data_IF_197468752086
#
_entry.id   IF_197468752086
#
_cell.length_a   1.000
_cell.length_b   1.000
_cell.length_c   1.000
_cell.angle_alpha   90.00
_cell.angle_beta   90.00
_cell.angle_gamma   90.00
#
_symmetry.space_group_name_H-M   'P 1'
#
loop_
_entity.id
_entity.type
_entity.pdbx_description
1 polymer ?
#
# COMPACT_ATOMS: atom_id res chain seq x y z
N UNK A 1 9.75 1.82 13.87
CA UNK A 1 9.59 3.22 13.65
C UNK A 1 10.44 4.56 12.99
N UNK A 2 9.64 5.05 11.98
CA UNK A 2 10.47 5.38 11.08
C UNK A 2 10.78 7.39 10.81
N UNK A 3 12.00 7.93 10.51
CA UNK A 3 12.34 9.62 10.97
C UNK A 3 12.52 9.29 9.21
N UNK A 4 11.77 10.11 8.29
CA UNK A 4 11.49 10.56 7.21
C UNK A 4 10.91 11.58 6.52
N UNK A 5 10.16 11.84 6.98
CA UNK A 5 8.69 13.23 6.88
C UNK A 5 9.95 14.38 7.24
N UNK A 6 10.89 14.56 7.96
CA UNK A 6 11.47 15.67 8.53
C UNK A 6 12.97 15.22 8.53
N UNK A 7 13.65 14.71 7.33
CA UNK A 7 15.03 14.16 6.89
C UNK A 7 16.00 14.88 6.19
N UNK A 8 16.95 15.99 6.65
CA UNK A 8 17.13 15.96 8.41
C UNK A 8 16.26 17.43 9.25
N UNK A 9 16.13 17.43 10.42
CA UNK A 9 14.91 18.13 10.75
C UNK A 9 15.50 19.64 10.34
N UNK A 10 14.05 20.30 10.02
CA UNK A 10 14.32 21.66 9.69
C UNK A 10 14.10 23.00 10.35
N UNK A 11 13.87 22.00 11.67
CA UNK A 11 13.58 23.06 12.83
C UNK A 11 13.64 22.19 14.28
N UNK A 12 13.57 23.13 14.82
CA UNK A 12 14.06 22.59 16.63
C UNK A 12 13.05 21.89 17.01
N UNK A 13 11.88 22.15 17.12
CA UNK A 13 10.62 20.96 17.61
C UNK A 13 10.79 19.80 17.05
N UNK A 14 11.24 19.64 15.49
CA UNK A 14 11.36 18.70 14.54
C UNK A 14 12.86 18.05 15.48
N UNK A 15 14.26 18.87 15.65
CA UNK A 15 14.86 17.81 16.01
C UNK A 15 14.92 17.54 17.33
N UNK A 16 13.78 17.97 18.43
CA UNK A 16 13.28 17.19 19.64
C UNK A 16 12.68 16.12 19.56
N UNK A 17 12.25 16.56 18.79
CA UNK A 17 10.93 15.28 18.03
C UNK A 17 11.65 13.75 17.61
N UNK A 18 13.13 13.95 16.43
CA UNK A 18 13.98 12.57 16.64
C UNK A 18 14.60 12.48 17.64
N UNK A 19 14.72 13.11 18.49
CA UNK A 19 15.63 12.86 19.73
C UNK A 19 14.64 12.21 21.02
N UNK A 20 13.05 12.81 20.44
CA UNK A 20 12.75 11.44 21.53
C UNK A 20 11.95 10.35 21.06
N UNK A 21 11.71 10.45 19.44
CA UNK A 21 11.72 9.08 18.78
C UNK A 21 12.82 8.32 19.00
N UNK A 22 14.00 8.58 19.36
CA UNK A 22 15.20 7.84 18.89
C UNK A 22 15.56 7.10 20.45
N UNK A 23 15.14 7.84 21.59
CA UNK A 23 14.95 7.85 22.78
C UNK A 23 14.16 6.62 23.19
N UNK A 24 13.06 6.83 22.91
CA UNK A 24 11.48 5.96 23.23
C UNK A 24 11.70 4.63 22.29
N UNK A 25 12.37 4.84 21.04
CA UNK A 25 12.99 3.54 20.39
C UNK A 25 13.49 2.81 21.22
N UNK A 26 14.79 3.05 21.80
CA UNK A 26 15.88 2.63 22.87
C UNK A 26 15.59 1.56 23.72
N UNK A 27 14.14 2.70 24.00
CA UNK A 27 13.70 2.12 25.99
C UNK A 27 12.73 1.17 25.56
N UNK A 28 11.85 0.72 24.25
CA UNK A 28 11.29 -0.08 24.21
C UNK A 28 11.80 -0.88 22.97
N UNK A 29 12.68 -1.05 22.76
CA UNK A 29 13.20 -1.94 21.82
C UNK A 29 12.68 -1.89 20.28
N UNK A 30 12.51 -0.74 20.06
CA UNK A 30 11.33 -0.73 18.89
C UNK A 30 11.99 -0.47 17.55
N UNK A 31 12.55 -1.31 16.63
CA UNK A 31 13.13 -1.06 15.61
C UNK A 31 12.97 0.00 15.25
N UNK A 32 14.03 0.83 14.96
CA UNK A 32 14.33 2.27 14.43
C UNK A 32 15.27 2.43 12.99
N UNK A 33 13.97 3.08 12.02
CA UNK A 33 14.33 3.20 10.64
C UNK A 33 14.62 5.15 11.03
N UNK A 34 15.99 5.07 11.29
CA UNK A 34 17.10 6.75 11.10
C UNK A 34 16.69 7.26 9.67
N UNK A 35 17.00 8.63 9.66
CA UNK A 35 17.59 9.35 8.65
C UNK A 35 17.74 9.05 7.25
N UNK A 36 18.04 9.49 6.23
CA UNK A 36 18.54 8.48 5.31
C UNK A 36 18.04 7.58 4.91
N UNK A 37 17.51 6.20 5.99
CA UNK A 37 17.52 5.25 5.06
C UNK A 37 16.09 4.93 4.41
N UNK A 38 15.46 6.03 4.07
CA UNK A 38 14.26 6.03 3.10
C UNK A 38 12.64 6.26 3.58
N UNK A 39 12.10 6.12 3.30
CA UNK A 39 10.58 6.76 2.99
C UNK A 39 10.18 5.18 3.71
N UNK A 40 9.14 5.23 4.67
CA UNK A 40 8.28 4.64 5.45
C UNK A 40 7.78 3.27 4.93
N UNK A 41 7.07 3.62 4.04
CA UNK A 41 6.16 2.58 3.02
C UNK A 41 7.15 1.69 2.14
N UNK A 42 8.51 2.18 1.64
CA UNK A 42 9.18 1.36 0.65
C UNK A 42 9.74 0.60 1.42
N UNK A 43 10.63 1.30 3.08
CA UNK A 43 11.45 -0.11 4.06
C UNK A 43 10.44 -0.82 4.29
N UNK A 44 8.67 -0.58 4.37
CA UNK A 44 8.06 -1.54 4.59
C UNK A 44 7.58 -2.44 3.38
N UNK A 45 7.28 -2.32 2.65
CA UNK A 45 7.48 -2.70 1.42
C UNK A 45 8.84 -3.93 1.44
N UNK A 46 9.96 -3.17 1.42
CA UNK A 46 11.51 -4.01 1.04
C UNK A 46 11.93 -5.13 2.21
N UNK A 47 11.30 -5.12 2.98
CA UNK A 47 11.88 -5.78 4.62
C UNK A 47 10.79 -6.05 5.23
N UNK A 48 9.79 -5.63 5.46
CA UNK A 48 8.41 -6.06 6.25
C UNK A 48 7.11 -6.94 5.84
N UNK A 49 6.72 -6.18 5.02
CA UNK A 49 5.16 -6.33 4.12
C UNK A 49 5.23 -7.80 3.76
N UNK A 50 4.58 -8.77 4.12
CA UNK A 50 4.41 -10.37 3.55
C UNK A 50 2.54 -10.37 2.83
N UNK A 51 2.08 -11.05 1.76
CA UNK A 51 1.14 -11.65 1.85
C UNK A 51 0.34 -12.33 3.18
N UNK A 52 -0.58 -11.64 3.05
CA UNK A 52 -1.58 -12.24 4.65
C UNK A 52 -1.44 -11.62 5.48
N UNK A 53 -0.37 -10.60 5.80
CA UNK A 53 0.02 -10.26 6.85
C UNK A 53 -1.66 -8.90 6.99
N UNK A 54 -1.37 -8.04 8.70
CA UNK A 54 -2.07 -6.94 8.74
C UNK A 54 -1.43 -6.00 8.94
N UNK A 55 -1.83 -5.20 8.51
CA UNK A 55 -0.46 -3.69 8.78
C UNK A 55 -1.04 -2.62 9.19
N UNK A 56 -0.91 -2.07 10.39
CA UNK A 56 -1.56 -0.52 10.77
C UNK A 56 -0.08 0.07 11.01
N UNK A 57 -0.45 1.51 10.00
CA UNK A 57 0.23 2.58 10.08
C UNK A 57 -0.43 4.08 10.66
N UNK A 58 0.62 5.12 11.14
CA UNK A 58 0.07 6.21 11.49
C UNK A 58 0.51 7.43 10.29
N UNK A 59 0.08 6.91 8.69
CA UNK A 59 0.10 7.41 7.91
C UNK A 59 -0.71 6.56 7.02
N UNK A 60 -2.03 7.79 6.36
CA UNK A 60 -2.35 7.39 4.90
C UNK A 60 -1.74 6.08 4.08
N UNK A 61 -0.91 6.67 3.38
CA UNK A 61 -0.43 5.47 2.31
C UNK A 61 0.04 4.45 3.06
N UNK A 62 -0.07 3.77 4.05
CA UNK A 62 -0.03 2.62 4.57
C UNK A 62 -0.41 1.58 3.92
N UNK A 63 -1.60 1.74 2.36
CA UNK A 63 -2.30 1.05 2.12
C UNK A 63 -1.30 0.59 0.60
N UNK A 64 0.18 1.13 0.91
CA UNK A 64 1.06 1.17 -0.65
C UNK A 64 1.62 -0.68 -0.16
N UNK A 65 1.47 -1.13 0.69
CA UNK A 65 1.99 -2.48 0.91
C UNK A 65 0.83 -3.55 0.52
N UNK A 66 -0.37 -2.55 0.30
CA UNK A 66 -1.16 -4.04 -0.48
C UNK A 66 -0.76 -4.30 -1.64
N UNK A 67 0.07 -4.14 -2.44
CA UNK A 67 0.93 -4.42 -4.03
C UNK A 67 1.13 -6.15 -3.67
N UNK A 68 1.64 -6.13 -2.16
CA UNK A 68 1.94 -7.24 -1.66
C UNK A 68 1.13 -8.40 -1.16
N UNK A 69 -0.48 -8.38 -1.76
CA UNK A 69 -1.58 -8.80 -0.66
C UNK A 69 -1.27 -8.84 0.62
N UNK A 70 -1.13 -7.40 1.47
CA UNK A 70 -1.14 -7.42 2.84
C UNK A 70 -2.46 -6.48 2.79
N UNK A 71 -2.94 -6.95 4.00
CA UNK A 71 -4.05 -5.85 4.57
C UNK A 71 -2.87 -4.74 5.12
N UNK A 72 -3.15 -3.46 4.54
CA UNK A 72 -2.74 -2.16 5.08
C UNK A 72 -3.48 -1.22 5.02
N UNK A 73 -3.25 -0.49 6.17
CA UNK A 73 -3.96 0.87 6.34
C UNK A 73 -3.54 1.71 7.27
N UNK A 74 -3.62 2.97 7.22
CA UNK A 74 -3.52 4.05 7.63
C UNK A 74 -4.66 4.28 8.77
N UNK A 75 -4.06 4.52 9.98
CA UNK A 75 -4.96 5.04 11.02
C UNK A 75 -4.19 6.19 11.63
N UNK A 76 -5.69 6.73 12.04
CA UNK A 76 -4.75 7.94 13.30
C UNK A 76 -4.01 7.66 14.56
N UNK A 77 -3.59 8.32 15.76
CA UNK A 77 -2.58 8.12 16.23
C UNK A 77 -3.27 7.14 17.45
N UNK A 78 -4.65 7.51 17.94
CA UNK A 78 -5.13 7.12 18.69
C UNK A 78 -5.30 5.71 18.95
N UNK A 79 -5.97 5.40 17.45
CA UNK A 79 -6.07 3.44 17.39
C UNK A 79 -4.47 2.72 16.86
N UNK A 80 -3.63 3.48 16.62
CA UNK A 80 -2.27 3.58 16.35
C UNK A 80 -1.55 2.98 17.62
N UNK A 81 -1.93 3.63 18.81
CA UNK A 81 -1.40 3.37 19.92
C UNK A 81 -1.93 2.65 21.15
N UNK A 82 -3.27 2.16 20.42
CA UNK A 82 -4.04 1.02 20.91
C UNK A 82 -3.77 -0.03 20.16
N UNK A 83 -3.53 -0.28 18.73
CA UNK A 83 -2.58 -1.15 18.55
C UNK A 83 -1.55 -1.49 18.59
N UNK A 84 -0.23 -0.47 19.41
CA UNK A 84 0.59 -1.13 19.71
C UNK A 84 0.56 -1.44 20.87
N UNK A 85 -0.18 -0.75 21.62
CA UNK A 85 -0.51 -1.61 23.24
C UNK A 85 -0.88 -2.75 23.28
N UNK A 86 -1.98 -3.01 22.35
CA UNK A 86 -2.77 -4.25 22.63
C UNK A 86 -2.43 -5.59 21.30
N UNK A 87 -1.42 -4.91 20.83
CA UNK A 87 -1.17 -5.84 19.72
C UNK A 87 -2.46 -6.22 18.76
N UNK A 88 -3.57 -5.91 18.84
CA UNK A 88 -4.89 -5.84 18.33
C UNK A 88 -5.67 -4.58 17.90
N UNK A 89 -6.54 -4.38 17.09
CA UNK A 89 -6.87 -3.02 16.89
C UNK A 89 -8.60 -4.05 16.30
N UNK A 90 -9.92 -3.17 16.13
CA UNK A 90 -10.87 -3.25 15.51
C UNK A 90 -10.88 -2.51 13.92
N UNK A 91 -11.54 -3.31 12.86
CA UNK A 91 -11.52 -3.23 11.84
C UNK A 91 -13.18 -3.26 11.27
N UNK A 92 -14.26 -2.91 10.62
CA UNK A 92 -15.06 -2.61 9.77
C UNK A 92 -14.68 -3.83 8.63
N UNK A 93 -14.69 -5.07 8.40
CA UNK A 93 -14.90 -5.64 7.16
C UNK A 93 -15.27 -4.51 5.94
N UNK A 94 -14.49 -4.32 4.84
CA UNK A 94 -14.73 -3.07 3.98
C UNK A 94 -15.21 -4.36 2.71
N UNK A 95 -16.21 -3.55 1.88
CA UNK A 95 -16.85 -3.60 0.53
C UNK A 95 -15.47 -3.93 -0.52
N UNK A 96 -15.80 -4.59 -1.24
CA UNK A 96 -14.57 -4.59 -2.30
C UNK A 96 -15.04 -4.14 -3.67
N UNK A 97 -15.08 -3.11 -3.83
CA UNK A 97 -15.03 -2.90 -5.93
C UNK A 97 -13.53 -3.88 -6.67
N UNK A 98 -14.11 -4.44 -7.50
CA UNK A 98 -13.08 -4.96 -8.74
C UNK A 98 -12.84 -4.26 -9.72
N UNK A 99 -11.39 -4.06 -9.67
CA UNK A 99 -11.15 -2.86 -10.88
C UNK A 99 -10.18 -3.92 -11.67
N UNK A 100 -10.40 -4.65 -12.91
CA UNK A 100 -10.19 -5.30 -13.80
C UNK A 100 -9.47 -4.19 -15.00
N UNK A 101 -8.28 -4.27 -15.04
CA UNK A 101 -7.56 -3.92 -16.08
C UNK A 101 -6.90 -4.86 -16.90
N UNK A 102 -7.61 -4.64 -18.40
CA UNK A 102 -7.14 -5.76 -19.12
C UNK A 102 -6.58 -5.30 -20.22
N UNK A 103 -5.21 -6.10 -21.49
CA UNK A 103 -4.96 -5.71 -22.09
C UNK A 103 -3.53 -4.89 -21.87
N UNK A 104 -2.66 -4.15 -22.53
CA UNK A 104 -0.86 -3.48 -22.15
C UNK A 104 -1.20 -1.95 -22.14
N UNK A 105 -0.55 -1.71 -21.53
CA UNK A 105 0.04 -0.32 -21.51
C UNK A 105 0.75 -0.10 -22.57
N UNK A 106 0.39 1.33 -23.49
CA UNK A 106 1.27 1.54 -24.32
C UNK A 106 2.36 2.32 -24.29
N UNK A 107 3.11 2.78 -25.08
CA UNK A 107 4.70 3.28 -24.43
C UNK A 107 4.26 4.78 -24.31
N UNK A 108 4.77 5.18 -22.91
CA UNK A 108 4.47 5.57 -22.52
C UNK A 108 3.23 6.06 -21.29
N UNK A 109 2.73 4.96 -21.02
CA UNK A 109 1.74 5.13 -19.59
C UNK A 109 2.28 4.15 -18.93
N UNK A 110 1.62 4.57 -17.73
CA UNK A 110 2.67 3.53 -16.86
C UNK A 110 1.74 3.39 -15.76
N UNK A 111 1.98 3.00 -14.49
CA UNK A 111 0.85 2.42 -13.55
C UNK A 111 0.27 3.95 -12.89
N UNK A 112 1.47 4.68 -12.40
CA UNK A 112 0.86 6.18 -12.12
C UNK A 112 -0.71 6.67 -13.24
N UNK A 113 -0.56 6.51 -14.65
CA UNK A 113 -1.06 6.77 -15.27
C UNK A 113 -2.67 5.85 -14.93
N UNK A 114 -2.46 4.83 -14.63
CA UNK A 114 -3.75 3.65 -14.54
C UNK A 114 -4.44 3.89 -13.42
N UNK A 115 -3.83 4.27 -11.85
CA UNK A 115 -4.46 4.73 -10.89
C UNK A 115 -4.54 6.36 -11.13
N UNK A 116 -4.63 7.20 -11.31
CA UNK A 116 -5.01 8.44 -11.77
C UNK A 116 -5.75 8.83 -12.92
N UNK A 117 -6.31 7.81 -13.93
CA UNK A 117 -7.30 7.27 -14.29
C UNK A 117 -8.75 7.27 -13.76
N UNK A 118 -8.20 5.88 -12.88
CA UNK A 118 -8.95 5.45 -12.08
C UNK A 118 -9.51 6.68 -10.99
N UNK A 119 -8.69 6.77 -10.11
CA UNK A 119 -9.26 8.24 -9.31
C UNK A 119 -9.59 9.16 -10.18
N UNK A 120 -9.46 9.74 -11.51
CA UNK A 120 -10.41 10.76 -11.86
C UNK A 120 -11.54 10.23 -12.43
N UNK A 121 -12.01 8.53 -12.73
CA UNK A 121 -12.82 8.39 -12.86
C UNK A 121 -14.01 8.04 -11.48
N UNK A 122 -13.99 7.56 -10.61
CA UNK A 122 -14.16 7.42 -9.53
C UNK A 122 -14.90 8.56 -8.00
N UNK A 123 -13.54 9.15 -8.21
CA UNK A 123 -13.73 11.14 -7.28
C UNK A 123 -12.84 10.71 -6.50
N UNK A 124 -12.71 11.63 -5.65
CA UNK A 124 -11.88 11.65 -4.36
C UNK A 124 -12.50 10.74 -3.23
N UNK A 125 -13.91 10.19 -3.40
CA UNK A 125 -14.64 9.52 -1.99
C UNK A 125 -15.40 8.55 -2.74
N UNK A 126 -14.94 8.17 -4.03
CA UNK A 126 -15.00 7.11 -4.90
C UNK A 126 -15.36 5.73 -4.28
N UNK A 127 -14.28 5.37 -3.28
CA UNK A 127 -14.51 4.19 -2.81
C UNK A 127 -14.12 4.26 -1.24
N UNK A 128 -14.97 5.23 -0.91
CA UNK A 128 -14.85 5.45 0.50
C UNK A 128 -14.89 4.49 1.42
N UNK A 129 -13.90 4.14 2.72
CA UNK A 129 -13.92 2.73 3.27
C UNK A 129 -14.28 1.21 2.30
N UNK A 130 -14.06 1.32 1.23
CA UNK A 130 -14.14 0.58 0.20
C UNK A 130 -12.59 -0.23 -0.11
N UNK A 131 -12.59 -1.83 0.00
CA UNK A 131 -11.14 -2.23 -0.85
C UNK A 131 -11.00 -1.92 -2.65
N UNK A 132 -10.14 -1.51 -2.90
CA UNK A 132 -9.87 -1.51 -4.70
C UNK A 132 -9.09 -2.96 -4.87
N UNK A 133 -9.32 -4.36 -5.17
CA UNK A 133 -9.40 -5.24 -5.47
C UNK A 133 -8.36 -5.47 -6.78
N UNK A 134 -7.19 -5.65 -7.46
CA UNK A 134 -6.73 -5.09 -8.66
C UNK A 134 -6.63 -6.20 -9.46
N UNK A 135 -7.27 -6.93 -10.78
CA UNK A 135 -7.01 -7.99 -11.64
C UNK A 135 -6.95 -7.92 -12.91
N UNK A 136 -6.70 -8.35 -13.83
CA UNK A 136 -6.75 -8.40 -15.25
C UNK A 136 -5.29 -8.81 -15.94
N UNK A 137 -4.71 -8.62 -17.05
CA UNK A 137 -3.64 -9.03 -17.86
C UNK A 137 -2.89 -8.21 -17.23
N UNK A 138 -3.05 -6.89 -17.25
CA UNK A 138 -2.09 -5.98 -16.89
C UNK A 138 -1.86 -6.27 -16.15
N UNK A 139 -2.33 -6.52 -14.68
CA UNK A 139 -2.04 -6.56 -13.20
C UNK A 139 -0.79 -7.44 -13.37
N UNK A 140 -1.48 -8.66 -13.72
CA UNK A 140 -0.75 -10.09 -14.03
C UNK A 140 0.80 -9.93 -14.21
N UNK A 141 1.42 -8.86 -15.05
CA UNK A 141 2.39 -8.36 -15.38
C UNK A 141 3.17 -7.38 -15.21
N UNK A 142 2.08 -6.79 -14.35
CA UNK A 142 2.53 -5.50 -13.82
C UNK A 142 4.08 -5.61 -12.67
N UNK A 143 5.18 -5.52 -12.63
CA UNK A 143 6.06 -5.32 -11.90
C UNK A 143 5.96 -4.39 -10.55
N UNK A 144 6.40 -5.22 -9.79
CA UNK A 144 6.27 -5.04 -7.93
C UNK A 144 6.26 -3.33 -7.32
N UNK A 145 7.13 -2.43 -8.63
CA UNK A 145 7.23 -1.22 -8.12
C UNK A 145 5.61 -0.21 -9.13
N UNK A 146 5.28 -0.99 -9.79
CA UNK A 146 4.09 -0.41 -10.61
C UNK A 146 2.99 -0.74 -9.76
N UNK A 147 2.79 -1.86 -9.02
CA UNK A 147 1.90 -2.64 -8.14
C UNK A 147 2.10 -1.72 -6.47
N UNK A 148 3.07 -1.33 -6.16
CA UNK A 148 3.27 -0.58 -5.21
C UNK A 148 2.70 0.88 -5.83
N UNK A 149 2.90 1.70 -6.78
CA UNK A 149 2.63 2.68 -7.06
C UNK A 149 1.56 2.80 -7.14
N UNK A 150 0.22 2.42 -7.62
CA UNK A 150 -1.36 1.89 -7.50
C UNK A 150 -1.48 1.69 -6.46
N UNK A 151 -1.30 0.96 -5.71
CA UNK A 151 -1.60 0.76 -4.45
C UNK A 151 -1.56 1.35 -3.48
N UNK A 152 -0.41 2.53 -3.49
CA UNK A 152 0.03 3.76 -2.56
C UNK A 152 -1.19 4.76 -2.98
N UNK A 153 -1.48 4.85 -4.07
CA UNK A 153 -2.69 6.44 -4.36
C UNK A 153 -3.89 5.90 -4.36
N UNK A 154 -4.69 4.25 -3.59
CA UNK A 154 -5.55 4.06 -3.47
C UNK A 154 -6.59 5.20 -2.63
N UNK A 155 -5.86 5.69 -1.24
CA UNK A 155 -6.50 5.60 -0.39
C UNK A 155 -6.71 7.71 -1.15
N UNK A 156 -6.34 8.29 -2.63
CA UNK A 156 -6.74 9.21 -2.78
C UNK A 156 -8.40 9.11 -3.68
N UNK A 157 -8.67 7.73 -3.34
CA UNK A 157 -10.27 7.53 -3.48
C UNK A 157 -11.31 7.23 -2.55
N UNK A 158 -10.19 7.37 -1.23
CA UNK A 158 -10.79 7.15 0.31
C UNK A 158 -11.16 5.85 0.41
N UNK A 159 -10.50 4.54 -0.35
CA UNK A 159 -9.54 3.76 -0.26
C UNK A 159 -9.54 2.67 1.14
N UNK A 160 -10.02 1.93 1.35
CA UNK A 160 -9.89 1.73 3.24
C UNK A 160 -7.96 0.56 2.53
N UNK A 161 -7.70 -0.43 1.68
CA UNK A 161 -6.86 -0.63 1.21
C UNK A 161 -6.74 -1.02 -0.49
N UNK A 162 -5.75 -0.86 -1.16
CA UNK A 162 -5.74 -1.64 -2.28
C UNK A 162 -4.81 -2.64 -2.62
N UNK A 163 -5.50 -3.88 -3.32
CA UNK A 163 -5.12 -5.33 -2.75
C UNK A 163 -4.72 -5.92 -4.05
N UNK A 164 -3.85 -6.54 -4.46
CA UNK A 164 -3.23 -7.36 -5.45
C UNK A 164 -2.75 -8.77 -5.15
N UNK A 165 -2.96 -9.59 -6.34
CA UNK A 165 -3.12 -10.54 -5.88
C UNK A 165 -1.39 -11.17 -5.72
N UNK A 166 -1.05 -12.12 -4.37
CA UNK A 166 -0.05 -12.40 -4.39
C UNK A 166 0.63 -14.01 -5.22
N UNK A 167 1.50 -13.39 -6.53
CA UNK A 167 1.53 -14.51 -7.36
C UNK A 167 3.04 -14.71 -7.70
N UNK A 168 3.64 -14.84 -8.87
CA UNK A 168 5.03 -14.98 -8.98
C UNK A 168 5.94 -13.93 -8.89
N UNK A 169 5.02 -12.18 -9.46
CA UNK A 169 5.80 -11.61 -9.38
C UNK A 169 6.07 -11.41 -7.70
N UNK A 170 5.24 -11.55 -7.14
CA UNK A 170 5.27 -11.57 -5.37
C UNK A 170 6.41 -11.89 -5.08
N UNK A 171 6.23 -13.24 -5.14
CA UNK A 171 7.22 -14.54 -4.51
C UNK A 171 8.56 -14.39 -5.60
N UNK A 172 8.91 -13.30 -6.42
CA UNK A 172 9.82 -13.49 -7.07
C UNK A 172 10.77 -11.26 -6.33
N UNK A 173 9.81 -10.86 -6.11
CA UNK A 173 9.87 -9.80 -5.21
C UNK A 173 10.46 -10.00 -3.85
N UNK A 174 9.66 -10.78 -3.23
CA UNK A 174 10.14 -11.54 -1.93
C UNK A 174 11.67 -11.72 -1.79
N UNK A 175 11.46 -13.29 -2.94
CA UNK A 175 13.53 -13.61 -3.17
C UNK A 175 14.01 -12.97 -3.15
N UNK A 176 13.56 -11.44 -4.21
CA UNK A 176 14.79 -10.69 -4.03
C UNK A 176 15.47 -9.73 -3.09
N UNK A 177 14.65 -9.90 -2.08
CA UNK A 177 15.00 -9.09 -1.07
C UNK A 177 14.85 -10.10 0.16
N UNK A 178 15.21 -11.06 -0.05
CA UNK A 178 15.87 -12.34 0.77
C UNK A 178 14.54 -12.64 2.37
N UNK A 179 13.26 -12.81 1.51
CA UNK A 179 11.90 -13.20 2.30
C UNK A 179 11.25 -14.21 1.36
N UNK A 180 11.80 -14.98 0.53
CA UNK A 180 10.91 -16.16 -0.46
C UNK A 180 10.38 -17.09 0.60
N UNK A 181 11.01 -17.36 1.97
CA UNK A 181 10.16 -18.32 2.55
C UNK A 181 8.79 -17.85 3.11
N UNK A 182 8.45 -16.71 3.06
CA UNK A 182 7.26 -15.75 3.32
C UNK A 182 6.53 -16.03 2.40
N UNK A 183 6.72 -16.16 1.19
CA UNK A 183 5.85 -15.95 -0.12
C UNK A 183 4.38 -17.11 0.66
N UNK A 184 3.47 -16.66 0.47
CA UNK A 184 2.00 -17.60 0.19
C UNK A 184 1.29 -16.87 -1.12
N UNK A 185 0.73 -18.18 -1.76
CA UNK A 185 -0.04 -17.92 -2.77
C UNK A 185 -1.58 -17.48 -2.28
N UNK A 186 -1.84 -16.48 -2.97
CA UNK A 186 -3.22 -15.35 -2.71
C UNK A 186 -3.95 -14.82 -3.68
N UNK A 187 -5.08 -15.91 -3.89
CA UNK A 187 -6.09 -15.21 -5.07
C UNK A 187 -7.60 -15.15 -4.32
N UNK A 188 -8.56 -14.43 -5.08
CA UNK A 188 -9.97 -14.40 -4.54
C UNK A 188 -10.36 -15.43 -5.11
N UNK A 189 -11.62 -16.36 -4.19
CA UNK A 189 -12.23 -17.08 -4.38
C UNK A 189 -13.24 -17.13 -5.94
N UNK A 190 -13.21 -18.24 -6.58
CA UNK A 190 -13.76 -17.95 -7.76
C UNK A 190 -15.48 -17.54 -7.73
N UNK A 191 -16.34 -17.47 -6.76
CA UNK A 191 -17.52 -16.91 -6.19
C UNK A 191 -17.42 -15.61 -5.93
N UNK A 192 -16.35 -15.36 -5.42
CA UNK A 192 -15.98 -14.38 -4.73
C UNK A 192 -17.15 -12.69 -5.01
N UNK A 193 -18.19 -12.32 -4.18
CA UNK A 193 -19.25 -11.18 -4.05
C UNK A 193 -18.25 -9.73 -4.29
N UNK A 194 -18.60 -9.04 -5.30
CA UNK A 194 -18.02 -7.55 -5.37
C UNK A 194 -19.13 -6.38 -5.24
N UNK A 195 -19.02 -5.12 -4.24
CA UNK A 195 -19.68 -4.45 -4.52
C UNK A 195 -20.19 -4.52 -6.21
N UNK A 196 -19.19 -3.72 -6.97
CA UNK A 196 -19.30 -3.78 -7.99
C UNK A 196 -18.22 -3.86 -8.69
N UNK A 197 -17.97 -3.42 -9.87
CA UNK A 197 -16.96 -3.84 -10.88
C UNK A 197 -16.45 -2.64 -11.87
N UNK A 198 -15.23 -2.16 -11.97
CA UNK A 198 -14.56 -1.39 -12.82
C UNK A 198 -13.63 -1.92 -13.85
N UNK A 199 -13.98 -1.87 -15.45
CA UNK A 199 -13.23 -2.84 -16.26
C UNK A 199 -12.87 -1.28 -17.05
N UNK A 200 -11.09 -1.69 -17.10
CA UNK A 200 -10.32 -0.55 -17.65
C UNK A 200 -9.42 -1.04 -18.59
N UNK A 201 -9.40 -0.74 -20.16
CA UNK A 201 -8.99 -1.31 -20.96
C UNK A 201 -7.28 -0.35 -20.76
N UNK A 202 -6.41 -1.26 -20.45
CA UNK A 202 -4.63 -0.28 -20.58
C UNK A 202 -4.29 0.56 -21.69
N UNK A 203 -5.19 -0.44 -23.22
CA UNK A 203 -4.30 0.29 -24.39
C UNK A 203 -4.94 1.69 -24.84
N UNK A 204 -6.29 1.83 -24.00
CA UNK A 204 -6.29 3.33 -24.28
C UNK A 204 -6.37 4.23 -23.37
N UNK A 205 -5.76 3.86 -22.42
CA UNK A 205 -5.02 4.82 -21.64
C UNK A 205 -3.84 5.58 -21.99
N UNK A 206 -4.08 6.98 -21.65
CA UNK A 206 -3.22 8.28 -22.02
C UNK A 206 -2.07 8.61 -21.05
N UNK A 207 -1.14 9.31 -21.13
CA UNK A 207 -0.63 9.88 -19.97
C UNK A 207 -1.38 10.73 -19.53
N UNK A 208 -1.46 10.93 -18.13
CA UNK A 208 -2.15 11.54 -17.21
C UNK A 208 -1.21 12.43 -16.02
N UNK A 209 -2.29 13.49 -16.08
CA UNK A 209 -1.71 14.95 -14.97
C UNK A 209 -2.57 15.15 -14.22
N UNK A 210 -2.55 14.82 -12.69
CA UNK A 210 -3.64 15.45 -11.74
C UNK A 210 -3.41 16.84 -11.24
#
# INVERSE_FOLDING_TARGET
>A
MFLDHAAPSPARELSNGHVFLRTFAGEKGIVLSDIDQGVCHQIIAESLANPGDIIIGADSHTVTAGALGTFATGMGSTDTAVAMALGKTWLRVPETIKVVVNGRFTQGVYAKDLILHLIGRIGADGATYEALEFSGEAITTMPMSERLTTANMVVEAGAKVGLFPSDNVTESYLSSRGRGERYIALSPDPDATYESTIEIDAAQLEPTVS
#
